data_IF_573219018712
#
_entry.id   IF_573219018712
#
_cell.length_a   1.000
_cell.length_b   1.000
_cell.length_c   1.000
_cell.angle_alpha   90.00
_cell.angle_beta   90.00
_cell.angle_gamma   90.00
#
_symmetry.space_group_name_H-M   'P 1'
#
loop_
_entity.id
_entity.type
_entity.pdbx_description
1 polymer ?
#
# COMPACT_ATOMS: atom_id res chain seq x y z
N UNK A 1 0.98 -18.16 8.30
CA UNK A 1 1.07 -17.14 9.26
C UNK A 1 2.14 -16.34 8.60
N UNK A 2 2.55 -15.09 8.74
CA UNK A 2 3.93 -14.38 8.60
C UNK A 2 4.39 -14.01 10.00
N UNK A 3 5.89 -14.32 9.95
CA UNK A 3 6.17 -13.27 11.07
C UNK A 3 6.75 -11.99 10.42
N UNK A 4 6.51 -11.02 11.69
CA UNK A 4 7.22 -9.72 11.35
C UNK A 4 8.39 -9.26 11.30
N UNK A 5 9.03 -8.97 10.44
CA UNK A 5 10.40 -9.49 9.86
C UNK A 5 11.00 -8.27 9.58
N UNK A 6 11.87 -7.70 10.05
CA UNK A 6 12.97 -6.70 9.76
C UNK A 6 13.46 -6.37 8.15
N UNK A 7 13.15 -5.72 7.51
CA UNK A 7 13.81 -5.51 6.09
C UNK A 7 14.72 -4.44 6.11
N UNK A 8 14.36 -3.33 7.07
CA UNK A 8 15.80 -2.23 6.82
C UNK A 8 15.82 -1.89 8.65
N UNK A 9 16.76 -0.69 8.94
CA UNK A 9 17.06 -0.66 10.23
C UNK A 9 15.63 0.36 10.69
N UNK A 10 14.57 -0.33 11.41
CA UNK A 10 13.74 0.50 11.79
C UNK A 10 12.36 0.12 11.03
N UNK A 11 12.50 -0.42 10.04
CA UNK A 11 11.35 -1.06 9.24
C UNK A 11 11.17 -2.57 9.02
N UNK A 12 9.86 -2.67 9.35
CA UNK A 12 9.49 -4.42 9.79
C UNK A 12 8.30 -4.20 8.52
N UNK A 13 7.78 -5.68 8.25
CA UNK A 13 6.84 -6.38 7.39
C UNK A 13 6.75 -7.04 7.85
N UNK A 14 4.62 -7.16 7.84
CA UNK A 14 4.33 -8.76 8.06
C UNK A 14 3.17 -8.70 6.84
N UNK A 15 3.59 -10.04 6.18
CA UNK A 15 2.97 -10.44 5.36
C UNK A 15 1.44 -10.90 5.65
N UNK A 16 0.42 -10.69 5.11
CA UNK A 16 -1.01 -11.28 5.57
C UNK A 16 -1.05 -12.62 4.54
N UNK A 17 -1.86 -13.27 5.27
CA UNK A 17 -2.27 -14.51 3.58
C UNK A 17 -3.18 -14.03 2.65
N UNK A 18 -3.97 -13.28 3.54
CA UNK A 18 -5.52 -12.57 2.59
C UNK A 18 -4.64 -11.90 0.96
N UNK A 19 -4.35 -12.34 0.33
CA UNK A 19 -4.26 -11.50 -1.15
C UNK A 19 -2.59 -11.15 -0.85
N UNK A 20 -1.63 -11.36 -0.29
CA UNK A 20 -0.40 -10.96 0.29
C UNK A 20 -0.38 -9.39 1.02
N UNK A 21 -0.92 -9.16 1.25
CA UNK A 21 -1.45 -7.74 1.77
C UNK A 21 0.13 -7.72 3.22
N UNK A 22 0.69 -6.42 2.72
CA UNK A 22 1.95 -5.87 3.64
C UNK A 22 1.32 -4.87 4.38
N UNK A 23 1.46 -5.36 5.89
CA UNK A 23 1.49 -4.83 7.13
C UNK A 23 3.25 -4.25 7.29
N UNK A 24 3.16 -2.66 7.39
CA UNK A 24 4.42 -2.25 7.69
C UNK A 24 4.34 -1.65 9.10
N UNK A 25 5.71 -1.55 9.80
CA UNK A 25 6.09 -1.07 11.18
C UNK A 25 7.41 -0.04 10.74
N UNK A 26 7.20 1.41 11.08
CA UNK A 26 8.33 2.31 10.60
C UNK A 26 8.67 2.88 12.40
N UNK A 27 9.63 2.64 12.98
CA UNK A 27 10.20 3.49 13.85
C UNK A 27 10.34 4.67 13.56
N UNK A 28 9.61 5.70 13.65
CA UNK A 28 9.76 7.67 13.54
C UNK A 28 10.72 7.94 15.29
N UNK A 29 10.58 9.40 15.34
CA UNK A 29 10.85 10.00 16.43
C UNK A 29 10.75 9.64 17.76
N UNK A 30 9.53 9.42 17.83
CA UNK A 30 8.26 9.97 19.30
C UNK A 30 8.31 7.85 19.72
N UNK A 31 8.51 7.42 18.44
CA UNK A 31 7.37 5.89 18.47
C UNK A 31 7.16 5.38 17.31
N UNK A 32 6.15 4.27 17.12
CA UNK A 32 6.13 3.63 16.00
C UNK A 32 4.79 4.08 15.24
N UNK A 33 4.57 4.09 13.85
CA UNK A 33 3.99 4.19 13.03
C UNK A 33 3.88 3.07 12.43
N UNK A 34 2.54 2.74 12.21
CA UNK A 34 2.38 1.69 11.52
C UNK A 34 1.51 2.23 10.14
N UNK A 35 1.77 1.45 8.80
CA UNK A 35 1.90 1.93 7.38
C UNK A 35 0.85 0.46 7.03
N UNK A 36 -0.40 0.87 6.46
CA UNK A 36 -1.36 -0.28 6.18
C UNK A 36 -0.83 -1.41 7.18
N UNK A 37 -2.19 -1.61 8.26
CA UNK A 37 -2.00 -2.48 9.18
C UNK A 37 -2.83 -3.07 9.36
N UNK A 38 -2.72 -4.52 9.03
CA UNK A 38 -3.81 -5.99 8.53
C UNK A 38 -4.65 -6.08 8.00
N UNK A 39 -5.08 -7.45 8.08
CA UNK A 39 -6.24 -7.57 6.97
C UNK A 39 -7.42 -8.47 7.81
N UNK A 40 -6.81 -9.78 8.03
CA UNK A 40 -8.13 -10.33 9.27
C UNK A 40 -7.71 -10.19 10.69
N UNK A 41 -8.99 -10.30 11.47
CA UNK A 41 -8.95 -10.22 12.43
C UNK A 41 -7.90 -10.90 13.58
N UNK A 42 -7.40 -12.47 13.40
CA UNK A 42 -6.53 -13.20 13.94
C UNK A 42 -5.42 -12.41 13.44
N UNK A 43 -5.12 -12.08 12.51
CA UNK A 43 -3.77 -11.42 12.13
C UNK A 43 -3.21 -9.77 12.54
N UNK A 44 -4.69 -8.97 12.83
CA UNK A 44 -4.58 -8.27 13.35
C UNK A 44 -3.92 -7.93 14.93
N UNK A 45 -4.32 -9.03 15.49
CA UNK A 45 -4.43 -9.53 16.94
C UNK A 45 -2.67 -10.14 17.03
N UNK A 46 -2.40 -10.64 15.96
CA UNK A 46 -0.62 -11.11 16.09
C UNK A 46 0.13 -9.77 15.77
N UNK A 47 -0.50 -8.97 14.85
CA UNK A 47 0.51 -7.80 14.50
C UNK A 47 0.42 -7.19 15.64
N UNK A 48 -0.71 -7.41 16.45
CA UNK A 48 -0.38 -5.99 17.75
C UNK A 48 0.20 -6.56 18.91
N UNK A 49 0.65 -8.13 19.16
CA UNK A 49 1.45 -8.63 19.92
C UNK A 49 3.26 -8.18 19.21
N UNK A 50 3.40 -8.37 18.12
CA UNK A 50 4.73 -8.44 17.23
C UNK A 50 5.19 -6.83 17.81
N UNK A 51 4.26 -5.31 17.78
CA UNK A 51 4.15 -4.52 17.86
C UNK A 51 4.45 -4.07 19.46
N UNK A 52 3.75 -4.97 20.15
CA UNK A 52 3.92 -5.01 21.52
C UNK A 52 5.08 -5.33 22.07
N UNK A 53 5.79 -6.26 21.42
CA UNK A 53 7.04 -6.96 21.44
C UNK A 53 8.35 -5.67 21.00
N UNK A 54 8.04 -4.65 20.44
CA UNK A 54 9.05 -3.99 19.90
C UNK A 54 9.87 -2.67 21.13
N UNK A 55 9.01 -2.76 21.97
CA UNK A 55 9.11 -1.82 23.11
C UNK A 55 8.93 -0.39 22.98
N UNK A 56 8.33 -0.19 22.20
CA UNK A 56 7.97 1.58 21.80
C UNK A 56 6.60 1.78 21.31
N UNK A 57 5.46 2.47 22.12
CA UNK A 57 4.43 2.95 21.85
C UNK A 57 4.31 3.06 20.40
N UNK A 58 3.03 2.90 20.16
CA UNK A 58 2.35 3.23 18.45
C UNK A 58 1.98 4.80 18.70
N UNK A 59 2.46 5.63 17.78
CA UNK A 59 2.08 6.85 18.45
C UNK A 59 1.11 7.53 16.86
N UNK A 60 1.18 6.77 15.56
CA UNK A 60 0.19 7.03 14.06
C UNK A 60 0.36 6.15 13.69
N UNK A 61 -0.80 5.87 12.78
CA UNK A 61 -0.95 5.26 11.57
C UNK A 61 -0.78 6.56 10.15
N UNK A 62 -0.32 5.37 9.29
CA UNK A 62 -1.07 5.83 7.89
C UNK A 62 -1.25 5.35 7.18
N UNK A 63 -2.67 5.34 6.35
CA UNK A 63 -2.79 4.64 5.14
C UNK A 63 -1.96 5.29 3.64
N UNK A 64 -1.81 4.74 2.94
CA UNK A 64 -1.18 4.31 1.57
C UNK A 64 -2.05 5.02 0.85
N UNK A 65 -3.19 4.41 0.73
CA UNK A 65 -4.81 4.89 -0.11
C UNK A 65 -5.70 4.21 0.35
N UNK A 66 -7.18 4.60 0.13
CA UNK A 66 -7.97 4.48 1.00
C UNK A 66 -8.95 3.39 0.29
N UNK A 67 -8.17 2.14 0.36
CA UNK A 67 -8.76 0.81 0.09
C UNK A 67 -9.23 -0.10 1.08
N UNK A 68 -9.94 -0.59 1.64
CA UNK A 68 -10.40 -0.90 2.51
C UNK A 68 -9.26 -1.78 3.53
N UNK A 69 -8.45 -2.62 2.94
CA UNK A 69 -7.50 -3.05 3.72
C UNK A 69 -6.44 -2.73 3.76
N UNK A 70 -5.95 -1.43 3.39
CA UNK A 70 -5.12 -0.54 3.91
C UNK A 70 -5.75 0.64 4.94
N UNK A 71 -6.86 0.30 5.07
CA UNK A 71 -7.84 1.20 6.09
C UNK A 71 -8.19 0.58 7.58
N UNK A 72 -7.70 -0.45 7.81
CA UNK A 72 -8.05 -1.27 8.91
C UNK A 72 -7.19 -0.28 9.74
N UNK A 73 -7.32 -1.07 11.37
CA UNK A 73 -7.27 -0.73 12.25
C UNK A 73 -7.15 -1.74 13.26
N UNK A 74 -6.47 -1.61 14.75
CA UNK A 74 -6.46 -2.37 15.83
C UNK A 74 -7.03 -1.83 17.49
N UNK A 75 -7.70 -2.13 18.32
CA UNK A 75 -7.80 -1.40 19.34
C UNK A 75 -6.24 -1.12 20.28
N UNK A 76 -5.70 -2.45 20.32
CA UNK A 76 -4.39 -2.51 20.62
C UNK A 76 -3.03 -1.39 20.35
N UNK A 77 -3.55 -1.09 19.05
CA UNK A 77 -2.87 -0.38 18.53
C UNK A 77 -3.22 1.17 19.46
N UNK A 78 -4.05 2.12 20.05
CA UNK A 78 -4.20 2.73 20.74
C UNK A 78 -5.19 3.80 20.31
N UNK A 79 -5.68 5.12 20.50
CA UNK A 79 -6.33 5.89 20.37
C UNK A 79 -5.26 6.66 19.75
N UNK A 80 -4.69 7.00 18.56
CA UNK A 80 -3.90 8.07 18.09
C UNK A 80 -4.22 8.10 16.92
N UNK A 81 -3.61 9.60 16.32
CA UNK A 81 -3.88 10.21 15.47
C UNK A 81 -3.43 8.86 14.35
N UNK A 82 -4.66 8.54 12.86
CA UNK A 82 -4.37 8.39 11.59
C UNK A 82 -4.33 8.83 10.42
N UNK A 83 -3.82 9.16 9.60
CA UNK A 83 -3.55 10.07 8.41
C UNK A 83 -3.44 8.72 7.15
N UNK A 84 -4.05 9.89 5.72
CA UNK A 84 -3.81 9.58 4.55
C UNK A 84 -3.33 10.95 4.06
N UNK A 85 -3.11 11.01 2.52
CA UNK A 85 -2.66 12.45 2.11
C UNK A 85 -4.73 12.94 1.99
N UNK A 86 -4.45 14.05 1.48
CA UNK A 86 -5.80 14.90 2.00
C UNK A 86 -7.04 14.05 0.82
N UNK A 87 -6.55 13.84 -0.45
CA UNK A 87 -7.48 13.22 -1.73
C UNK A 87 -7.72 11.87 -0.95
N UNK A 88 -6.97 11.18 -0.36
CA UNK A 88 -7.05 9.47 0.74
C UNK A 88 -8.15 9.57 1.80
N UNK A 89 -7.82 10.76 2.37
CA UNK A 89 -8.77 10.88 3.49
C UNK A 89 -10.19 11.42 3.15
N UNK A 90 -10.39 12.16 2.26
CA UNK A 90 -11.76 12.88 1.79
C UNK A 90 -12.24 11.59 1.19
N UNK A 91 -11.79 10.94 0.41
CA UNK A 91 -12.27 9.79 -0.25
C UNK A 91 -12.45 8.60 0.94
N UNK A 92 -12.06 7.95 1.63
CA UNK A 92 -12.06 7.29 2.23
C UNK A 92 -13.26 7.69 3.91
N UNK A 93 -13.69 8.93 3.73
CA UNK A 93 -14.64 9.34 4.34
C UNK A 93 -15.90 9.73 3.75
N UNK A 94 -16.14 9.61 2.38
CA UNK A 94 -16.94 9.79 1.44
C UNK A 94 -17.58 8.26 1.47
N UNK A 95 -16.67 7.16 1.15
CA UNK A 95 -16.74 5.79 1.04
C UNK A 95 -16.72 4.92 2.02
N UNK A 96 -16.92 5.84 3.44
CA UNK A 96 -16.77 4.73 4.61
C UNK A 96 -17.36 3.35 4.62
N UNK A 97 -18.72 3.63 4.14
CA UNK A 97 -20.06 2.17 4.67
C UNK A 97 -19.17 1.46 3.47
N UNK A 98 -18.93 1.85 2.23
CA UNK A 98 -18.87 1.18 1.18
C UNK A 98 -17.06 0.04 1.34
N UNK A 99 -16.13 0.92 2.53
CA UNK A 99 -14.99 0.49 2.44
C UNK A 99 -15.40 -0.89 4.01
N UNK A 100 -16.26 -0.35 4.72
CA UNK A 100 -16.63 -1.46 5.78
C UNK A 100 -17.69 -2.94 5.14
N UNK A 101 -18.69 -2.52 4.15
CA UNK A 101 -19.03 -3.73 3.56
C UNK A 101 -17.63 -4.33 2.43
N UNK A 102 -16.91 -4.21 1.85
CA UNK A 102 -16.03 -4.81 1.57
C UNK A 102 -15.28 -5.44 2.38
N UNK A 103 -15.06 -4.73 3.63
CA UNK A 103 -14.25 -5.50 4.86
C UNK A 103 -14.77 -6.60 5.28
N UNK A 104 -16.14 -6.57 5.19
CA UNK A 104 -17.24 -7.27 6.23
C UNK A 104 -17.28 -8.77 5.23
N UNK A 105 -17.52 -8.61 3.71
CA UNK A 105 -17.74 -9.57 2.52
C UNK A 105 -15.95 -10.57 2.21
N UNK A 106 -14.98 -9.34 2.63
CA UNK A 106 -13.66 -9.91 2.49
C UNK A 106 -12.73 -10.56 3.22
N UNK A 107 -13.17 -10.22 4.85
CA UNK A 107 -12.30 -10.46 5.72
C UNK A 107 -12.88 -10.86 6.95
N UNK A 108 -12.48 -12.13 7.45
CA UNK A 108 -12.96 -12.36 8.81
C UNK A 108 -12.35 -11.37 10.43
N UNK A 109 -13.62 -11.33 10.78
CA UNK A 109 -13.06 -10.82 12.37
C UNK A 109 -12.44 -9.45 12.66
N UNK A 110 -12.47 -8.59 11.16
CA UNK A 110 -12.18 -7.26 11.38
C UNK A 110 -13.29 -6.42 12.02
N UNK A 111 -12.39 -5.52 12.87
CA UNK A 111 -13.21 -4.29 13.51
C UNK A 111 -13.78 -3.03 13.18
N UNK A 112 -15.08 -3.42 12.04
CA UNK A 112 -15.60 -2.28 11.13
C UNK A 112 -15.60 -1.30 11.65
N UNK A 113 -15.84 -0.84 13.02
CA UNK A 113 -16.13 0.17 13.70
C UNK A 113 -15.15 1.43 13.52
N UNK A 114 -13.76 0.60 13.14
CA UNK A 114 -12.23 1.17 13.15
C UNK A 114 -11.71 1.55 12.13
N UNK A 115 -12.47 1.21 11.06
CA UNK A 115 -12.22 1.14 9.24
C UNK A 115 -12.25 2.45 9.08
N UNK A 116 -11.06 3.08 8.38
CA UNK A 116 -11.73 4.37 7.52
C UNK A 116 -11.60 5.29 8.34
N UNK A 117 -11.04 5.32 9.81
CA UNK A 117 -11.04 6.97 10.47
C UNK A 117 -9.56 7.24 10.50
N UNK A 118 -9.27 7.80 8.98
CA UNK A 118 -8.51 8.69 8.67
C UNK A 118 -8.51 9.87 8.40
N UNK A 119 -7.30 10.90 8.57
CA UNK A 119 -7.31 12.12 8.45
C UNK A 119 -6.05 12.71 7.47
N UNK A 120 -6.51 14.29 7.27
CA UNK A 120 -5.25 14.40 6.23
C UNK A 120 -4.25 14.64 6.63
N UNK A 121 -2.95 14.23 6.26
CA UNK A 121 -1.59 14.13 7.12
C UNK A 121 -1.43 15.59 7.45
N UNK A 122 -1.23 16.21 8.23
CA UNK A 122 -0.32 17.79 8.20
C UNK A 122 0.73 18.03 7.16
N UNK A 123 0.61 19.46 6.63
CA UNK A 123 1.10 20.01 5.64
C UNK A 123 2.82 20.21 6.08
N UNK A 124 3.14 19.54 7.25
CA UNK A 124 5.19 19.38 7.60
C UNK A 124 5.08 17.94 7.84
N UNK A 125 4.24 17.22 7.43
CA UNK A 125 4.81 15.48 7.09
C UNK A 125 4.10 14.80 8.56
N UNK A 126 3.62 15.59 9.18
CA UNK A 126 3.14 15.36 11.04
C UNK A 126 4.25 14.34 11.34
N UNK A 127 3.84 12.78 12.26
CA UNK A 127 4.71 12.16 12.91
C UNK A 127 5.45 11.07 11.33
N UNK A 128 5.05 11.38 10.51
CA UNK A 128 4.93 10.23 9.38
C UNK A 128 6.62 10.42 8.64
N UNK A 129 7.52 9.34 9.31
CA UNK A 129 8.65 9.53 8.84
C UNK A 129 8.56 9.64 6.75
N UNK A 130 9.88 10.74 6.58
CA UNK A 130 10.26 10.00 5.05
C UNK A 130 9.20 11.20 4.29
N UNK A 131 9.56 11.27 2.91
CA UNK A 131 8.99 11.60 2.01
C UNK A 131 7.78 11.07 1.24
N UNK A 132 6.69 11.76 1.43
CA UNK A 132 5.21 11.24 1.12
C UNK A 132 5.26 11.72 -0.79
N UNK A 133 5.11 10.57 -1.43
CA UNK A 133 5.07 10.75 -2.89
C UNK A 133 3.52 10.43 -3.31
N UNK A 134 2.81 11.35 -3.72
CA UNK A 134 1.53 11.40 -3.64
C UNK A 134 1.00 10.99 -5.33
N UNK A 135 0.14 10.56 -6.17
CA UNK A 135 -0.15 10.33 -6.87
C UNK A 135 -1.73 9.31 -7.01
N UNK A 136 -1.91 9.27 -7.85
CA UNK A 136 -3.35 9.09 -8.71
C UNK A 136 -3.82 7.76 -9.58
N UNK A 137 -2.68 6.99 -9.58
CA UNK A 137 -2.46 5.70 -10.20
C UNK A 137 -3.67 4.84 -10.73
N UNK A 138 -4.27 4.44 -8.83
CA UNK A 138 -4.71 3.33 -8.45
C UNK A 138 -5.80 3.56 -7.42
N UNK A 139 -5.98 4.76 -6.81
CA UNK A 139 -7.03 5.20 -5.79
C UNK A 139 -6.65 6.75 -5.90
N UNK A 140 -7.57 7.46 -4.87
CA UNK A 140 -7.90 8.99 -5.30
C UNK A 140 -6.23 9.04 -3.91
N UNK A 141 -6.19 9.95 -4.20
CA UNK A 141 -4.87 9.92 -3.01
C UNK A 141 -3.45 9.17 -2.66
N UNK A 142 -3.48 7.95 -3.41
CA UNK A 142 -2.62 7.20 -3.30
C UNK A 142 -1.40 7.79 -2.90
N UNK A 143 -0.27 7.20 -2.10
CA UNK A 143 0.76 7.68 -1.89
C UNK A 143 1.65 6.49 -1.57
N UNK A 144 3.20 6.72 -2.25
CA UNK A 144 3.98 5.88 -1.83
C UNK A 144 4.91 7.02 -0.47
N UNK A 145 5.67 6.09 0.43
CA UNK A 145 6.58 6.97 1.51
C UNK A 145 8.24 5.94 1.29
N UNK A 146 8.52 7.34 0.86
CA UNK A 146 10.42 7.05 0.97
C UNK A 146 10.87 7.61 2.10
N UNK A 147 11.85 6.58 2.45
CA UNK A 147 12.46 6.44 3.76
C UNK A 147 13.98 6.14 3.27
N UNK A 148 14.27 7.46 2.55
CA UNK A 148 16.15 7.55 2.10
C UNK A 148 16.81 7.81 3.13
N UNK A 149 17.26 7.69 4.16
CA UNK A 149 17.48 7.84 5.12
C UNK A 149 17.97 6.09 5.54
N UNK A 150 17.06 5.24 4.68
CA UNK A 150 16.65 3.73 5.35
C UNK A 150 16.92 2.92 4.35
N UNK A 151 17.09 3.39 3.35
CA UNK A 151 17.41 3.21 2.10
C UNK A 151 15.48 2.35 1.21
N UNK A 152 14.70 2.76 1.48
CA UNK A 152 13.13 1.49 1.50
C UNK A 152 12.14 3.09 1.05
N UNK A 153 11.76 2.37 -0.03
CA UNK A 153 10.45 2.70 -0.79
C UNK A 153 9.01 1.50 -0.19
N UNK A 154 7.94 2.40 0.63
CA UNK A 154 6.60 2.03 0.49
C UNK A 154 6.14 2.31 -0.23
N UNK A 155 5.58 1.24 -1.19
CA UNK A 155 5.03 1.77 -2.65
C UNK A 155 3.41 1.84 -2.65
N UNK A 156 2.81 1.10 -1.39
CA UNK A 156 1.04 0.80 -1.75
C UNK A 156 1.43 0.14 -2.76
N UNK A 157 0.19 0.09 -3.75
CA UNK A 157 -0.28 -1.09 -4.66
C UNK A 157 0.18 -0.63 -5.79
N UNK A 158 1.54 -0.42 -5.67
CA UNK A 158 2.53 -0.58 -6.95
C UNK A 158 3.25 -1.23 -6.72
N UNK A 159 4.09 -1.71 -8.24
CA UNK A 159 5.07 -2.53 -8.27
C UNK A 159 4.91 -3.98 -7.39
N UNK A 160 3.82 -4.25 -7.51
CA UNK A 160 3.42 -5.39 -6.93
C UNK A 160 4.11 -6.81 -7.83
N UNK A 161 4.93 -8.07 -7.21
CA UNK A 161 5.08 -9.18 -7.82
C UNK A 161 4.12 -10.26 -8.11
N UNK A 162 2.86 -9.91 -7.61
CA UNK A 162 1.85 -10.27 -7.73
C UNK A 162 0.27 -10.27 -8.45
N UNK A 163 0.65 -8.67 -8.18
CA UNK A 163 -0.84 -8.18 -8.45
C UNK A 163 -0.33 -7.13 -9.82
N UNK A 164 -1.26 -6.88 -10.72
CA UNK A 164 -0.95 -6.15 -12.18
C UNK A 164 -1.85 -4.70 -11.71
N UNK A 165 -0.80 -4.14 -12.58
CA UNK A 165 -1.48 -2.51 -11.94
C UNK A 165 -3.03 -2.38 -12.21
N UNK A 166 -3.39 -1.97 -11.00
CA UNK A 166 -5.01 -1.40 -11.12
C UNK A 166 -5.12 -0.03 -10.90
N UNK A 167 -6.54 0.38 -11.97
CA UNK A 167 -6.80 1.42 -12.36
C UNK A 167 -7.53 2.22 -11.72
N UNK A 168 -7.66 3.36 -11.63
CA UNK A 168 -8.35 4.15 -10.50
C UNK A 168 -9.42 4.78 -11.77
N UNK A 169 -10.47 3.80 -11.81
CA UNK A 169 -11.50 4.38 -12.82
C UNK A 169 -12.12 5.96 -12.85
N UNK A 170 -12.06 6.12 -11.93
CA UNK A 170 -12.61 7.96 -11.91
C UNK A 170 -11.50 9.19 -12.55
N UNK A 171 -9.89 8.15 -13.28
CA UNK A 171 -9.20 9.79 -14.17
C UNK A 171 -9.74 9.56 -15.03
N UNK A 172 -9.59 10.62 -15.94
CA UNK A 172 -9.91 10.72 -17.14
C UNK A 172 -9.08 9.79 -18.10
N UNK A 173 -7.85 9.77 -17.77
CA UNK A 173 -6.62 8.90 -18.09
C UNK A 173 -6.02 8.21 -18.01
N UNK A 174 -6.42 6.89 -17.41
CA UNK A 174 -6.02 6.27 -16.68
C UNK A 174 -4.27 5.90 -16.48
N UNK A 175 -4.01 5.56 -18.10
CA UNK A 175 -2.49 5.05 -18.26
C UNK A 175 -1.71 6.38 -18.22
N UNK A 176 -2.09 7.71 -18.53
CA UNK A 176 -1.23 8.84 -18.26
C UNK A 176 -1.18 8.78 -16.62
N UNK A 177 -1.84 8.67 -15.91
CA UNK A 177 -1.91 9.02 -14.24
C UNK A 177 -0.63 7.85 -13.65
N UNK A 178 -1.05 6.81 -14.69
CA UNK A 178 -0.06 5.44 -14.32
C UNK A 178 1.49 5.98 -14.36
N UNK A 179 1.50 6.27 -15.47
CA UNK A 179 2.98 6.76 -16.19
C UNK A 179 3.47 7.92 -15.62
N UNK A 180 2.72 8.57 -15.04
CA UNK A 180 3.65 9.79 -13.97
C UNK A 180 3.67 9.28 -12.56
N UNK A 181 2.98 8.19 -12.32
CA UNK A 181 3.54 7.64 -11.07
C UNK A 181 4.44 7.21 -10.90
N UNK A 182 4.80 6.00 -12.15
CA UNK A 182 5.97 5.24 -12.49
C UNK A 182 7.11 6.39 -13.09
N UNK A 183 6.89 7.00 -13.21
CA UNK A 183 8.43 8.32 -13.27
C UNK A 183 8.51 8.36 -12.09
N UNK A 184 7.70 8.85 -10.65
CA UNK A 184 8.36 9.88 -9.60
C UNK A 184 8.67 8.61 -8.74
N UNK A 185 8.04 7.57 -9.08
CA UNK A 185 8.88 5.97 -8.10
C UNK A 185 10.10 5.49 -8.89
N UNK A 186 10.31 6.09 -10.00
CA UNK A 186 11.31 5.76 -10.29
C UNK A 186 12.81 6.66 -10.16
N UNK A 187 12.00 7.88 -9.82
CA UNK A 187 13.13 8.53 -9.75
C UNK A 187 13.60 8.44 -7.70
N UNK A 188 12.49 7.71 -7.04
CA UNK A 188 12.35 7.38 -5.42
C UNK A 188 13.33 6.53 -5.45
N UNK A 189 13.00 5.25 -6.36
CA UNK A 189 13.59 3.73 -6.45
C UNK A 189 15.31 3.97 -6.59
N UNK A 190 15.85 5.22 -7.50
CA UNK A 190 17.33 5.27 -7.38
C UNK A 190 18.37 5.50 -6.16
N UNK A 191 17.47 5.93 -4.81
CA UNK A 191 17.51 6.05 -3.30
C UNK A 191 17.36 4.57 -2.35
N UNK A 192 17.37 3.94 -3.13
CA UNK A 192 16.33 2.82 -2.16
C UNK A 192 17.23 1.30 -2.55
N UNK A 193 16.91 0.81 -1.86
CA UNK A 193 17.45 -0.84 -1.66
C UNK A 193 16.54 -2.30 -1.72
N UNK A 194 15.74 -1.42 -0.82
CA UNK A 194 14.22 -2.27 -0.58
C UNK A 194 12.95 -1.28 -0.99
N UNK A 195 12.33 -2.11 -1.52
CA UNK A 195 10.88 -1.57 -1.54
C UNK A 195 9.96 -2.51 -1.08
N UNK A 196 8.44 -2.09 -0.67
CA UNK A 196 7.35 -3.20 0.23
C UNK A 196 6.27 -2.59 -0.66
N UNK A 197 6.39 -3.21 -1.44
CA UNK A 197 4.55 -2.80 -1.84
C UNK A 197 3.30 -3.55 -1.23
N UNK A 198 2.28 -2.64 -0.93
CA UNK A 198 1.07 -3.08 -0.53
C UNK A 198 0.88 -4.77 -0.58
N UNK A 199 0.64 -5.33 -1.74
CA UNK A 199 0.67 -7.01 -1.94
C UNK A 199 1.95 -7.43 -2.54
N UNK A 200 2.27 -8.72 -1.69
CA UNK A 200 3.41 -9.56 -2.63
C UNK A 200 4.76 -9.16 -1.88
N UNK A 201 5.87 -9.96 -2.59
CA UNK A 201 6.66 -10.17 -1.90
C UNK A 201 7.79 -8.63 -2.01
N UNK A 202 8.19 -8.33 -0.66
CA UNK A 202 9.41 -7.56 -0.95
C UNK A 202 10.70 -7.32 -1.64
N UNK A 203 10.98 -6.44 -2.36
CA UNK A 203 11.88 -6.42 -3.69
C UNK A 203 12.81 -6.16 -2.50
N UNK A 204 14.14 -6.48 -3.34
CA UNK A 204 15.23 -6.02 -2.92
C UNK A 204 16.61 -5.85 -4.04
N UNK A 205 17.38 -4.49 -4.02
CA UNK A 205 18.62 -4.89 -4.25
C UNK A 205 17.84 -4.38 -6.28
N UNK A 206 18.27 -5.60 -6.91
CA UNK A 206 17.75 -5.12 -8.60
C UNK A 206 16.55 -5.82 -8.69
N UNK A 207 15.87 -5.91 -7.98
CA UNK A 207 14.30 -6.55 -7.70
C UNK A 207 13.55 -4.97 -7.65
N UNK A 208 14.11 -4.54 -7.24
CA UNK A 208 13.76 -3.34 -7.32
C UNK A 208 13.27 -2.74 -8.77
N UNK A 209 14.11 -2.49 -9.47
CA UNK A 209 14.64 -2.08 -11.07
C UNK A 209 13.13 -3.03 -11.95
N UNK A 210 13.52 -4.70 -11.95
CA UNK A 210 12.57 -5.50 -12.00
C UNK A 210 11.32 -5.18 -12.19
N UNK A 211 10.94 -4.85 -10.88
CA UNK A 211 9.14 -4.45 -10.36
C UNK A 211 8.59 -3.02 -11.54
N UNK A 212 9.71 -2.06 -11.59
CA UNK A 212 9.58 -1.14 -12.36
C UNK A 212 9.14 -0.71 -13.74
N UNK A 213 10.56 -2.12 -14.07
CA UNK A 213 10.31 -2.88 -15.12
C UNK A 213 9.46 -3.22 -15.73
N UNK A 214 8.72 -4.08 -15.18
CA UNK A 214 7.28 -5.31 -15.27
C UNK A 214 5.83 -4.00 -15.50
N UNK A 215 6.01 -3.09 -14.41
CA UNK A 215 4.39 -2.17 -14.64
C UNK A 215 4.85 -1.77 -15.80
N UNK A 216 6.00 -0.89 -16.10
CA UNK A 216 6.16 -0.33 -17.29
C UNK A 216 5.98 -1.00 -18.20
N UNK A 217 6.45 -2.31 -19.00
CA UNK A 217 5.98 -2.99 -20.00
C UNK A 217 4.89 -3.45 -19.86
N UNK A 218 4.07 -3.58 -19.04
CA UNK A 218 2.39 -3.82 -18.52
C UNK A 218 1.72 -2.69 -19.36
N UNK A 219 2.12 -0.95 -18.87
CA UNK A 219 1.09 0.17 -19.11
C UNK A 219 1.54 0.49 -20.92
N UNK A 220 3.13 0.17 -21.04
CA UNK A 220 3.33 0.54 -22.35
C UNK A 220 2.75 -0.64 -23.55
N UNK A 221 2.35 -1.77 -22.80
CA UNK A 221 1.69 -2.56 -24.18
C UNK A 221 0.48 -2.16 -24.18
N UNK A 222 -0.62 -1.76 -23.37
CA UNK A 222 -1.31 -1.22 -23.17
C UNK A 222 -1.58 0.08 -23.88
N UNK A 223 -0.78 0.88 -23.79
CA UNK A 223 -0.68 2.31 -24.64
C UNK A 223 -0.84 1.64 -26.04
N UNK A 224 -0.54 0.73 -27.05
CA UNK A 224 0.30 0.14 -28.01
C UNK A 224 -1.23 0.10 -28.32
N UNK A 225 -1.96 -0.44 -27.44
CA UNK A 225 -3.08 -1.95 -28.20
C UNK A 225 -2.74 -3.14 -28.45
N UNK A 226 -1.73 -3.53 -27.54
CA UNK A 226 -1.06 -4.50 -28.04
C UNK A 226 -1.18 -5.51 -26.28
N UNK A 227 -1.43 -6.97 -26.24
CA UNK A 227 -1.90 -7.87 -25.28
C UNK A 227 -0.65 -7.43 -24.80
N UNK A 228 -0.49 -7.19 -23.01
CA UNK A 228 0.39 -7.97 -22.28
C UNK A 228 1.03 -9.02 -22.23
N UNK A 229 2.39 -9.17 -22.11
CA UNK A 229 2.82 -10.34 -21.87
C UNK A 229 3.53 -10.33 -20.27
N UNK A 230 3.00 -10.82 -19.24
CA UNK A 230 3.75 -10.45 -17.85
C UNK A 230 2.97 -11.62 -17.54
N UNK A 231 3.72 -12.44 -16.63
CA UNK A 231 3.99 -13.34 -15.57
C UNK A 231 2.97 -13.48 -14.40
N UNK A 232 2.52 -12.21 -13.85
CA UNK A 232 1.28 -12.19 -13.07
C UNK A 232 0.07 -12.97 -13.34
N UNK A 233 -0.05 -12.23 -14.31
CA UNK A 233 -1.60 -12.79 -15.16
C UNK A 233 -1.87 -14.68 -14.62
N UNK A 234 -0.76 -15.46 -14.90
CA UNK A 234 -0.69 -16.82 -14.55
C UNK A 234 -1.06 -16.97 -12.83
N UNK A 235 -0.48 -15.86 -11.81
CA UNK A 235 -0.44 -16.08 -10.43
C UNK A 235 -1.91 -16.49 -9.72
N UNK A 236 -3.29 -15.87 -10.60
CA UNK A 236 -4.14 -16.45 -9.87
C UNK A 236 -5.39 -16.16 -10.85
N UNK A 237 -6.64 -16.88 -10.45
CA UNK A 237 -7.43 -16.64 -11.83
C UNK A 237 -8.18 -15.52 -11.74
N UNK A 238 -8.70 -14.70 -10.72
CA UNK A 238 -8.92 -13.41 -10.56
C UNK A 238 -8.25 -12.42 -10.83
N UNK A 239 -7.06 -12.32 -11.09
CA UNK A 239 -6.03 -11.66 -11.79
C UNK A 239 -6.58 -11.20 -13.51
N UNK A 240 -7.08 -12.49 -14.12
CA UNK A 240 -7.93 -12.34 -15.45
C UNK A 240 -8.90 -11.03 -15.52
N UNK A 241 -9.77 -10.83 -14.61
CA UNK A 241 -10.68 -9.93 -14.43
C UNK A 241 -9.92 -8.51 -14.24
N UNK A 242 -8.83 -8.38 -13.49
CA UNK A 242 -8.28 -7.06 -13.46
C UNK A 242 -7.84 -7.05 -15.13
N UNK A 243 -7.10 -8.01 -15.44
CA UNK A 243 -6.70 -7.75 -16.76
C UNK A 243 -7.74 -7.05 -18.26
N UNK A 244 -8.77 -8.09 -18.06
CA UNK A 244 -9.76 -7.84 -18.61
C UNK A 244 -10.36 -6.15 -18.34
N UNK A 245 -10.46 -5.86 -17.24
CA UNK A 245 -11.06 -4.12 -16.78
C UNK A 245 -10.00 -3.33 -17.48
N UNK A 246 -8.94 -4.03 -17.35
CA UNK A 246 -7.76 -2.73 -17.66
C UNK A 246 -7.20 -2.39 -19.46
N UNK A 247 -8.22 -3.83 -20.01
CA UNK A 247 -7.92 -3.26 -21.61
C UNK A 247 -9.39 -2.72 -21.99
N UNK A 248 -10.22 -2.78 -21.41
CA UNK A 248 -11.70 -2.01 -21.57
C UNK A 248 -11.48 -0.01 -21.25
N UNK A 249 -10.19 -0.35 -20.42
CA UNK A 249 -10.39 1.49 -20.15
C UNK A 249 -9.01 1.71 -20.58
N UNK A 250 -7.89 1.33 -21.44
CA UNK A 250 -7.05 1.46 -22.07
C UNK A 250 -7.37 1.96 -23.02
#
# INVERSE_FOLDING_TARGET
MGELNQVAEGVWVRQSEWVWTNSIVVRGQDGLILVDPGVEGPELDQLADDVDGLDAPVVAGFSTHPHWDHLLWHERFGDVPRYATAAGAKFAGETMELQKEGAAEEASDVPLELIGLVTALPADGGPVPGEIIEHQAHAPGHAAVLLADRGVLIAGDMLSDVLLPIFDSRQDDQLSAYESALERLSEAAKHVDVMVPGHGAVAKGPEVAARLAADRAYIDALRRGEEPVDARLEAADWLSGIHESNLEQA
#
